data_IF_559856795916
#
_entry.id   IF_559856795916
#
_cell.length_a   1.000
_cell.length_b   1.000
_cell.length_c   1.000
_cell.angle_alpha   90.00
_cell.angle_beta   90.00
_cell.angle_gamma   90.00
#
_symmetry.space_group_name_H-M   'P 1'
#
loop_
_entity.id
_entity.type
_entity.pdbx_description
1 polymer ?
#
# COMPACT_ATOMS: atom_id res chain seq x y z
N UNK A 1 4.22 -19.16 5.81
CA UNK A 1 2.97 -18.62 6.51
C UNK A 1 3.75 -17.58 7.25
N UNK A 2 3.29 -15.71 6.63
CA UNK A 2 3.46 -14.63 7.51
C UNK A 2 1.98 -14.92 8.14
N UNK A 3 2.26 -14.75 9.85
CA UNK A 3 1.35 -15.06 10.70
C UNK A 3 1.22 -13.63 11.42
N UNK A 4 1.18 -13.30 12.46
CA UNK A 4 0.37 -12.19 12.90
C UNK A 4 1.24 -11.07 13.04
N UNK A 5 2.64 -11.44 12.37
CA UNK A 5 3.28 -10.15 12.03
C UNK A 5 3.49 -9.53 10.88
N UNK A 6 2.38 -10.32 9.92
CA UNK A 6 2.14 -8.99 8.73
C UNK A 6 0.99 -8.64 8.86
N UNK A 7 0.14 -9.48 9.88
CA UNK A 7 -1.42 -8.98 10.02
C UNK A 7 -1.41 -7.88 10.89
N UNK A 8 -0.72 -7.62 11.63
CA UNK A 8 -0.46 -6.39 12.80
C UNK A 8 0.17 -4.65 12.00
N UNK A 9 1.03 -4.98 10.79
CA UNK A 9 1.48 -3.60 10.02
C UNK A 9 0.11 -3.73 8.85
N UNK A 10 -0.74 -4.54 8.32
CA UNK A 10 -1.80 -4.48 7.62
C UNK A 10 -2.97 -3.59 7.73
N UNK A 11 -3.33 -4.04 9.45
CA UNK A 11 -4.53 -3.55 10.18
C UNK A 11 -4.09 -2.19 10.63
N UNK A 12 -2.73 -1.90 11.21
CA UNK A 12 -2.19 -0.49 11.17
C UNK A 12 -2.21 0.33 10.04
N UNK A 13 -1.71 -0.09 8.82
CA UNK A 13 -2.16 0.55 7.56
C UNK A 13 -3.25 0.89 7.39
N UNK A 14 -4.71 -0.07 7.63
CA UNK A 14 -5.89 0.24 7.22
C UNK A 14 -6.58 0.85 8.36
N UNK A 15 -5.75 1.52 8.99
CA UNK A 15 -6.83 2.33 10.17
C UNK A 15 -6.21 3.76 9.72
N UNK A 16 -4.57 3.55 9.38
CA UNK A 16 -4.03 4.81 9.10
C UNK A 16 -4.74 5.83 8.33
N UNK A 17 -5.25 5.08 6.65
CA UNK A 17 -5.49 5.14 5.87
C UNK A 17 -7.24 5.78 5.91
N UNK A 18 -7.97 5.30 6.67
CA UNK A 18 -9.67 5.46 7.21
C UNK A 18 -9.67 6.52 7.93
N UNK A 19 -8.76 6.93 9.22
CA UNK A 19 -8.73 8.17 10.09
C UNK A 19 -8.84 9.57 9.10
N UNK A 20 -8.40 9.30 8.09
CA UNK A 20 -8.47 10.90 7.52
C UNK A 20 -9.67 10.60 6.17
N UNK A 21 -10.04 9.40 5.89
CA UNK A 21 -11.36 9.24 5.26
C UNK A 21 -12.34 9.64 5.98
N UNK A 22 -12.53 10.03 7.30
CA UNK A 22 -13.50 10.04 8.15
C UNK A 22 -13.98 11.39 8.52
N UNK A 23 -12.63 12.11 8.74
CA UNK A 23 -12.39 13.96 9.41
C UNK A 23 -12.32 14.27 7.94
N UNK A 24 -11.84 13.84 6.97
CA UNK A 24 -12.63 15.43 5.65
C UNK A 24 -13.77 14.43 4.59
N UNK A 25 -14.34 13.54 5.54
CA UNK A 25 -16.12 13.47 4.19
C UNK A 25 -16.61 14.67 3.87
N UNK A 26 -16.69 15.61 5.20
CA UNK A 26 -17.54 17.11 4.43
C UNK A 26 -17.08 17.43 2.88
N UNK A 27 -15.57 17.20 3.26
CA UNK A 27 -14.98 18.00 1.86
C UNK A 27 -15.26 17.01 0.45
N UNK A 28 -16.38 16.26 0.36
CA UNK A 28 -16.41 15.55 -0.60
C UNK A 28 -15.56 14.08 -1.01
N UNK A 29 -16.01 13.42 -2.05
CA UNK A 29 -15.46 11.98 -2.46
C UNK A 29 -13.80 12.22 -2.66
N UNK A 30 -13.66 12.99 -3.79
CA UNK A 30 -12.70 13.16 -4.60
C UNK A 30 -11.34 14.16 -4.10
N UNK A 31 -11.90 15.21 -4.11
CA UNK A 31 -11.00 16.79 -3.05
C UNK A 31 -10.79 15.99 -1.72
N UNK A 32 -11.97 15.92 -0.63
CA UNK A 32 -11.76 15.38 0.36
C UNK A 32 -11.11 14.03 0.70
N UNK A 33 -12.37 12.95 0.83
CA UNK A 33 -12.18 11.25 0.82
C UNK A 33 -10.70 11.08 0.49
N UNK A 34 -11.02 11.50 -1.04
CA UNK A 34 -10.17 10.36 -1.92
C UNK A 34 -8.44 10.87 -2.35
N UNK A 35 -8.36 11.75 -1.78
CA UNK A 35 -6.92 12.73 -2.11
C UNK A 35 -6.59 12.52 -0.32
N UNK A 36 -6.86 12.83 0.53
CA UNK A 36 -6.03 12.22 1.97
C UNK A 36 -6.28 11.11 2.22
N UNK A 37 -6.75 10.01 1.51
CA UNK A 37 -6.50 8.54 1.44
C UNK A 37 -5.25 8.49 0.87
N UNK A 38 -5.24 8.89 0.11
CA UNK A 38 -3.79 8.32 -1.10
C UNK A 38 -2.69 9.30 -0.82
N UNK A 39 -2.69 10.34 0.24
CA UNK A 39 -1.44 10.60 0.90
C UNK A 39 -0.56 9.08 1.72
N UNK A 40 -1.61 8.47 2.33
CA UNK A 40 -0.64 7.47 3.22
C UNK A 40 -0.62 6.03 2.04
N UNK A 41 -1.77 5.74 0.95
CA UNK A 41 -1.91 4.95 0.16
C UNK A 41 -0.88 5.16 -0.78
N UNK A 42 -1.12 5.90 -1.46
CA UNK A 42 0.15 6.38 -2.85
C UNK A 42 1.44 5.93 -2.85
N UNK A 43 2.24 6.43 -1.34
CA UNK A 43 3.84 5.71 -1.17
C UNK A 43 3.34 4.55 -1.33
N UNK A 44 2.94 3.41 -0.12
CA UNK A 44 2.68 2.03 -0.37
C UNK A 44 2.60 1.29 -1.35
N UNK A 45 1.69 1.59 -2.80
CA UNK A 45 1.39 0.98 -4.25
C UNK A 45 2.60 1.38 -5.18
N UNK A 46 3.25 2.76 -4.84
CA UNK A 46 3.95 3.15 -5.67
C UNK A 46 5.53 2.17 -5.30
N UNK A 47 5.83 1.94 -4.12
CA UNK A 47 7.38 1.54 -3.85
C UNK A 47 6.92 0.22 -3.70
N UNK A 48 5.57 -0.24 -3.36
CA UNK A 48 5.37 -1.89 -3.02
C UNK A 48 5.54 -2.83 -4.52
N UNK A 49 4.96 -2.24 -5.50
CA UNK A 49 4.60 -2.60 -7.18
C UNK A 49 6.33 -2.51 -7.70
N UNK A 50 6.76 -1.10 -7.64
CA UNK A 50 8.28 -1.32 -7.77
C UNK A 50 8.99 -2.28 -7.62
N UNK A 51 9.49 -2.36 -6.34
CA UNK A 51 9.60 -3.47 -5.99
C UNK A 51 9.80 -4.55 -6.03
N UNK A 52 8.06 -4.89 -6.12
CA UNK A 52 7.74 -6.43 -6.35
C UNK A 52 7.83 -6.65 -8.28
N UNK A 53 8.09 -5.57 -9.09
CA UNK A 53 8.32 -5.31 -9.91
C UNK A 53 10.38 -6.29 -10.38
N UNK A 54 10.79 -5.10 -9.40
CA UNK A 54 12.56 -5.98 -9.65
C UNK A 54 12.49 -6.85 -8.84
N UNK A 55 11.88 -7.23 -8.06
CA UNK A 55 12.01 -8.88 -7.51
C UNK A 55 11.71 -9.83 -8.17
N UNK A 56 10.75 -9.50 -8.83
CA UNK A 56 10.48 -10.46 -10.41
C UNK A 56 11.26 -10.41 -11.36
N UNK A 57 11.52 -9.51 -11.63
CA UNK A 57 12.50 -9.55 -12.83
C UNK A 57 13.96 -10.57 -12.45
N UNK A 58 14.30 -10.09 -11.03
CA UNK A 58 15.83 -10.67 -10.37
C UNK A 58 15.47 -12.38 -10.57
N UNK A 59 14.30 -12.63 -9.86
CA UNK A 59 13.90 -14.23 -9.58
C UNK A 59 13.79 -14.95 -11.49
N UNK A 60 12.98 -14.13 -12.16
CA UNK A 60 13.25 -14.68 -13.13
C UNK A 60 14.32 -14.52 -14.29
N UNK A 61 15.32 -14.08 -13.87
CA UNK A 61 16.48 -14.05 -14.53
C UNK A 61 17.46 -15.01 -13.90
N UNK A 62 17.13 -15.72 -12.82
CA UNK A 62 18.36 -16.26 -12.01
C UNK A 62 17.65 -17.64 -12.47
N UNK A 63 16.43 -18.08 -12.37
CA UNK A 63 15.27 -19.05 -12.79
C UNK A 63 15.73 -19.50 -14.27
N UNK A 64 16.36 -18.59 -14.99
CA UNK A 64 16.25 -18.72 -16.35
C UNK A 64 17.69 -19.23 -16.86
N UNK A 65 18.91 -18.83 -15.89
CA UNK A 65 20.18 -19.14 -15.90
C UNK A 65 20.56 -20.36 -15.12
N UNK A 66 20.02 -20.92 -13.91
CA UNK A 66 20.50 -21.66 -13.37
C UNK A 66 19.22 -22.91 -13.27
#
# INVERSE_FOLDING_TARGET
>A
FAGAGTLVPITGFANSVISPAMDNKAEGLIMGVGSKMFIVAGPVIVYGTLFSVVYGIIYYLFTQVF
#
